data_IF_682145910803
#
_entry.id   IF_682145910803
#
_cell.length_a   1.000
_cell.length_b   1.000
_cell.length_c   1.000
_cell.angle_alpha   90.00
_cell.angle_beta   90.00
_cell.angle_gamma   90.00
#
_symmetry.space_group_name_H-M   'P 1'
#
loop_
_entity.id
_entity.type
_entity.pdbx_description
1 polymer ?
#
# COMPACT_ATOMS: atom_id res chain seq x y z
N UNK A 1 66.13 -14.19 -44.07
CA UNK A 1 66.65 -12.79 -43.68
C UNK A 1 66.30 -11.53 -44.10
N UNK A 2 65.77 -10.48 -43.76
CA UNK A 2 65.30 -9.00 -43.64
C UNK A 2 64.31 -8.95 -44.85
N UNK A 3 63.12 -8.39 -44.42
CA UNK A 3 62.28 -7.44 -44.92
C UNK A 3 62.03 -6.81 -43.78
N UNK A 4 62.29 -5.28 -43.58
CA UNK A 4 62.26 -3.87 -42.48
C UNK A 4 60.84 -3.78 -42.44
N UNK A 5 60.66 -2.86 -41.30
CA UNK A 5 59.52 -2.61 -40.54
C UNK A 5 58.65 -1.29 -41.45
N UNK A 6 57.50 -1.39 -41.42
CA UNK A 6 56.87 -0.15 -41.74
C UNK A 6 55.70 0.36 -40.68
N UNK A 7 56.38 1.53 -40.06
CA UNK A 7 55.75 2.83 -38.82
C UNK A 7 54.37 3.40 -39.61
N UNK A 8 53.46 3.09 -38.91
CA UNK A 8 52.09 3.70 -39.41
C UNK A 8 52.22 5.59 -39.72
N UNK A 9 51.12 5.75 -40.54
CA UNK A 9 51.05 7.49 -40.70
C UNK A 9 49.38 7.13 -40.48
N UNK A 10 49.00 7.65 -39.90
CA UNK A 10 47.23 8.44 -39.99
C UNK A 10 47.70 9.65 -40.62
N UNK A 11 46.55 9.80 -41.33
CA UNK A 11 45.82 11.33 -41.35
C UNK A 11 44.03 11.23 -41.13
N UNK A 12 43.73 11.87 -40.54
CA UNK A 12 42.53 12.54 -40.40
C UNK A 12 41.25 12.51 -41.91
N UNK A 13 40.08 11.65 -41.39
CA UNK A 13 39.12 12.25 -42.06
C UNK A 13 37.71 12.12 -41.05
N UNK A 14 37.43 13.73 -40.87
CA UNK A 14 36.22 13.65 -40.44
C UNK A 14 34.95 13.61 -41.43
N UNK A 15 33.87 12.53 -41.09
CA UNK A 15 32.74 13.11 -41.79
C UNK A 15 31.68 13.08 -40.12
N UNK A 16 30.83 14.53 -40.56
CA UNK A 16 29.82 14.72 -39.93
C UNK A 16 28.67 13.76 -40.27
N UNK A 17 27.93 13.63 -39.27
CA UNK A 17 26.82 12.96 -39.50
C UNK A 17 25.49 13.57 -38.98
N UNK A 18 25.02 14.58 -39.42
CA UNK A 18 24.18 15.73 -38.69
C UNK A 18 22.78 14.91 -37.94
N UNK A 19 23.01 16.02 -36.78
CA UNK A 19 20.88 15.80 -36.30
C UNK A 19 19.89 15.72 -36.87
N UNK A 20 19.23 14.87 -36.80
CA UNK A 20 17.32 14.50 -36.87
C UNK A 20 17.14 13.68 -37.05
N UNK A 21 15.92 12.53 -35.81
CA UNK A 21 15.37 13.76 -35.09
C UNK A 21 14.36 12.70 -34.16
N UNK A 22 14.02 12.98 -33.20
CA UNK A 22 13.39 11.73 -32.48
C UNK A 22 12.73 10.49 -32.64
N UNK A 23 13.33 9.68 -31.44
CA UNK A 23 12.68 8.57 -30.68
C UNK A 23 12.45 9.13 -29.14
N UNK A 24 11.90 9.39 -28.37
CA UNK A 24 11.51 9.20 -27.11
C UNK A 24 10.90 8.28 -27.03
N UNK A 25 12.19 7.83 -26.53
CA UNK A 25 12.22 6.46 -25.44
C UNK A 25 12.55 7.19 -24.06
N UNK A 26 11.50 8.09 -23.51
CA UNK A 26 11.32 7.41 -22.24
C UNK A 26 10.17 6.90 -21.97
N UNK A 27 10.52 5.76 -21.52
CA UNK A 27 9.36 5.34 -20.55
C UNK A 27 9.26 6.09 -19.16
N UNK A 28 8.45 7.22 -19.99
CA UNK A 28 8.30 8.27 -18.83
C UNK A 28 7.45 7.57 -17.89
N UNK A 29 7.86 8.00 -16.38
CA UNK A 29 7.48 7.93 -14.93
C UNK A 29 6.17 8.75 -14.87
N UNK A 30 5.00 8.43 -14.10
CA UNK A 30 3.85 9.49 -13.79
C UNK A 30 4.60 10.51 -13.68
N UNK A 31 3.91 11.74 -14.02
CA UNK A 31 4.65 13.13 -13.75
C UNK A 31 4.97 13.56 -12.77
N UNK A 32 5.89 14.03 -11.93
CA UNK A 32 6.24 14.86 -10.84
C UNK A 32 6.36 16.06 -11.78
N UNK A 33 6.76 17.30 -10.32
CA UNK A 33 6.43 18.60 -9.82
C UNK A 33 4.85 19.26 -10.58
N UNK A 34 4.17 19.13 -10.24
CA UNK A 34 2.98 19.64 -10.48
C UNK A 34 2.24 20.63 -9.84
N UNK A 35 1.88 21.97 -9.78
CA UNK A 35 1.61 22.96 -8.65
C UNK A 35 0.49 23.06 -8.09
N UNK A 36 -0.66 21.54 -8.62
CA UNK A 36 -1.59 21.55 -7.66
C UNK A 36 -2.13 19.91 -7.71
N UNK A 37 -3.06 19.07 -6.77
CA UNK A 37 -3.30 18.14 -7.35
C UNK A 37 -4.30 17.85 -8.26
N UNK A 38 -4.40 18.42 -9.04
CA UNK A 38 -5.76 18.43 -9.97
C UNK A 38 -4.84 18.55 -11.12
N UNK A 39 -3.70 19.44 -11.05
CA UNK A 39 -2.77 19.04 -12.26
C UNK A 39 -2.35 17.53 -12.24
N UNK A 40 -1.86 17.29 -10.80
CA UNK A 40 -1.53 16.12 -10.73
C UNK A 40 -2.07 14.79 -11.19
N UNK A 41 -3.43 14.76 -10.93
CA UNK A 41 -4.39 13.90 -11.43
C UNK A 41 -4.58 14.20 -12.72
N UNK A 42 -4.79 15.04 -13.12
CA UNK A 42 -5.23 14.86 -14.62
C UNK A 42 -3.91 14.64 -15.47
N UNK A 43 -2.69 14.54 -15.40
CA UNK A 43 -1.17 14.45 -16.34
C UNK A 43 -1.34 12.55 -15.71
N UNK A 44 -1.98 12.28 -14.55
CA UNK A 44 -1.97 10.87 -13.71
C UNK A 44 -2.57 9.92 -14.80
N UNK A 45 -3.76 10.70 -15.20
CA UNK A 45 -4.71 9.79 -16.08
C UNK A 45 -4.51 9.97 -17.36
N UNK A 46 -3.74 10.95 -18.25
CA UNK A 46 -2.92 10.83 -19.22
C UNK A 46 -2.09 9.52 -19.52
N UNK A 47 -1.43 9.85 -18.73
CA UNK A 47 -0.19 9.11 -18.54
C UNK A 47 -0.46 7.47 -18.32
N UNK A 48 -1.43 7.36 -17.66
CA UNK A 48 -2.31 6.21 -17.38
C UNK A 48 -3.12 5.34 -18.62
N UNK A 49 -3.38 6.39 -19.04
CA UNK A 49 -4.54 5.93 -20.47
C UNK A 49 -3.79 5.81 -21.32
N UNK A 50 -2.17 5.96 -21.19
CA UNK A 50 -1.64 5.55 -22.47
C UNK A 50 -0.76 4.71 -22.20
N UNK A 51 -0.30 4.42 -21.35
CA UNK A 51 0.56 3.17 -20.70
C UNK A 51 -0.02 1.79 -19.56
N UNK A 52 -1.02 1.88 -19.29
CA UNK A 52 -2.24 0.71 -18.72
C UNK A 52 -2.39 0.17 -19.28
N UNK A 53 -1.59 -1.61 -18.98
CA UNK A 53 -2.63 -2.63 -19.80
C UNK A 53 -4.19 -3.08 -18.86
N UNK A 54 -4.60 -2.64 -19.98
CA UNK A 54 -6.13 -2.62 -18.67
C UNK A 54 -6.93 -4.24 -18.70
N UNK A 55 -7.26 -4.53 -18.11
CA UNK A 55 -7.85 -5.78 -17.54
C UNK A 55 -9.30 -6.14 -17.36
N UNK A 56 -9.99 -5.06 -17.65
CA UNK A 56 -11.68 -5.41 -18.05
C UNK A 56 -12.13 -4.55 -19.22
N UNK A 57 -12.93 -4.47 -19.49
CA UNK A 57 -13.93 -3.84 -21.10
C UNK A 57 -13.94 -2.41 -20.67
N UNK A 58 -14.10 -2.24 -18.96
CA UNK A 58 -14.29 -0.98 -18.03
C UNK A 58 -13.16 0.28 -18.23
N UNK A 59 -12.45 0.15 -19.13
CA UNK A 59 -11.16 1.21 -19.35
C UNK A 59 -11.43 2.39 -18.00
N UNK A 60 -12.87 2.78 -18.08
CA UNK A 60 -13.23 4.56 -18.11
C UNK A 60 -13.16 3.81 -16.03
N UNK A 61 -13.46 3.47 -15.77
CA UNK A 61 -13.77 2.61 -13.82
C UNK A 61 -12.22 2.16 -13.64
N UNK A 62 -11.52 1.39 -14.68
CA UNK A 62 -10.12 1.09 -14.43
C UNK A 62 -9.21 2.10 -14.09
N UNK A 63 -9.71 3.43 -14.92
CA UNK A 63 -8.73 4.54 -14.94
C UNK A 63 -8.92 4.93 -13.41
N UNK A 64 -10.52 5.18 -13.09
CA UNK A 64 -11.01 6.20 -12.27
C UNK A 64 -10.67 5.06 -10.81
N UNK A 65 -10.17 3.82 -11.30
CA UNK A 65 -9.86 3.18 -9.76
C UNK A 65 -8.01 3.37 -8.86
N UNK A 66 -7.57 3.48 -10.58
CA UNK A 66 -6.24 3.37 -9.83
C UNK A 66 -5.51 5.16 -10.57
N UNK A 67 -6.63 6.27 -10.22
CA UNK A 67 -6.05 7.36 -10.32
C UNK A 67 -5.92 8.12 -8.97
N UNK A 68 -4.91 9.03 -8.78
CA UNK A 68 -4.79 10.24 -7.40
C UNK A 68 -6.29 10.43 -7.17
N UNK A 69 -6.90 10.06 -5.81
CA UNK A 69 -7.82 11.03 -5.76
C UNK A 69 -8.02 11.90 -4.83
N UNK A 70 -9.27 12.59 -4.79
CA UNK A 70 -9.48 13.32 -3.62
C UNK A 70 -11.24 13.38 -3.68
N UNK A 71 -11.21 13.62 -2.15
CA UNK A 71 -12.72 13.80 -1.47
C UNK A 71 -12.38 15.08 -0.69
N UNK A 72 -13.57 15.53 -0.73
CA UNK A 72 -14.21 17.22 -0.35
C UNK A 72 -14.83 16.76 0.70
N UNK A 73 -14.72 17.36 2.03
CA UNK A 73 -15.48 17.66 3.10
C UNK A 73 -16.82 18.54 2.70
N UNK A 74 -17.64 18.53 3.36
CA UNK A 74 -18.98 19.62 2.92
C UNK A 74 -18.61 20.94 4.04
N UNK A 75 -17.98 22.11 2.85
CA UNK A 75 -18.08 23.34 3.61
C UNK A 75 -16.06 23.31 3.03
N UNK A 76 -15.36 24.50 4.14
CA UNK A 76 -14.27 24.74 4.36
C UNK A 76 -13.89 23.73 5.36
N UNK A 77 -12.76 22.79 4.55
CA UNK A 77 -11.45 22.00 5.14
C UNK A 77 -10.46 22.85 6.17
N UNK A 78 -10.80 22.48 7.48
CA UNK A 78 -9.58 22.85 8.62
C UNK A 78 -8.45 21.76 8.10
N UNK A 79 -8.51 19.91 8.28
CA UNK A 79 -7.64 19.06 8.30
C UNK A 79 -7.65 18.75 6.99
N UNK A 80 -6.16 18.26 6.69
CA UNK A 80 -6.24 17.40 5.28
C UNK A 80 -5.58 16.03 5.71
N UNK A 81 -5.35 14.93 4.98
CA UNK A 81 -4.78 13.58 5.21
C UNK A 81 -4.51 13.19 3.95
N UNK A 82 -3.22 13.19 3.31
CA UNK A 82 -2.47 12.12 2.46
C UNK A 82 -2.29 10.90 2.72
N UNK A 83 -2.85 10.18 1.75
CA UNK A 83 -3.48 8.53 1.87
C UNK A 83 -2.14 7.54 0.82
N UNK A 84 -0.90 7.30 1.24
CA UNK A 84 0.04 6.74 0.11
C UNK A 84 -0.27 5.08 0.39
N UNK A 85 -0.41 4.37 -0.79
CA UNK A 85 -1.35 3.05 -0.83
C UNK A 85 0.39 1.87 -0.93
N UNK A 86 0.26 0.83 -0.94
CA UNK A 86 1.29 -0.05 -0.72
C UNK A 86 2.02 -0.61 -2.13
N UNK A 87 3.20 -1.29 -2.17
CA UNK A 87 3.91 -1.84 -3.49
C UNK A 87 2.65 -2.62 -4.02
N UNK A 88 2.37 -2.74 -5.23
CA UNK A 88 1.96 -3.17 -6.35
C UNK A 88 0.67 -2.75 -5.87
N UNK A 89 0.12 -1.73 -5.25
CA UNK A 89 -1.54 -1.22 -5.11
C UNK A 89 -1.57 -0.28 -6.31
N UNK A 90 -2.76 0.20 -5.53
CA UNK A 90 -3.41 1.44 -6.27
C UNK A 90 -3.65 2.39 -5.65
N UNK A 91 -4.20 3.75 -5.66
CA UNK A 91 -5.01 4.47 -5.00
C UNK A 91 -6.24 4.04 -4.55
N UNK A 92 -7.29 2.93 -4.92
CA UNK A 92 -7.99 2.41 -4.39
C UNK A 92 -8.28 1.93 -3.32
N UNK A 93 -6.65 1.71 -2.76
CA UNK A 93 -6.88 1.07 -1.53
C UNK A 93 -7.33 1.71 -0.12
N UNK A 94 -7.80 3.01 -0.54
CA UNK A 94 -8.01 3.98 0.25
C UNK A 94 -9.54 4.59 -0.32
N UNK A 95 -9.91 3.68 -1.00
CA UNK A 95 -11.58 4.53 -1.49
C UNK A 95 -12.35 4.39 -0.41
N UNK A 96 -12.71 3.69 0.28
CA UNK A 96 -13.20 3.74 1.35
C UNK A 96 -13.12 4.47 2.57
N UNK A 97 -12.03 4.17 3.10
CA UNK A 97 -11.26 5.28 4.11
C UNK A 97 -11.10 6.50 4.10
N UNK A 98 -10.72 6.48 2.48
CA UNK A 98 -11.00 8.38 2.38
C UNK A 98 -12.35 8.83 2.27
N UNK A 99 -13.29 8.00 1.53
CA UNK A 99 -14.86 8.79 1.70
C UNK A 99 -15.32 8.83 3.00
N UNK A 100 -15.06 8.23 4.18
CA UNK A 100 -15.60 8.39 5.63
C UNK A 100 -14.70 9.33 6.57
N UNK A 101 -13.32 9.19 6.08
CA UNK A 101 -12.61 10.71 6.74
C UNK A 101 -12.92 11.94 5.72
N UNK A 102 -13.70 12.29 4.78
CA UNK A 102 -14.24 13.21 4.04
C UNK A 102 -15.04 13.74 4.60
N UNK A 103 -16.37 12.42 4.92
CA UNK A 103 -17.46 12.51 5.92
C UNK A 103 -17.27 12.95 6.90
N UNK A 104 -15.83 13.25 7.91
CA UNK A 104 -15.62 13.65 9.25
C UNK A 104 -15.16 15.20 9.21
N UNK A 105 -14.45 15.93 7.60
CA UNK A 105 -14.57 17.01 7.65
C UNK A 105 -13.24 16.96 6.99
N UNK A 106 -12.21 16.37 6.91
CA UNK A 106 -10.69 16.21 5.96
C UNK A 106 -10.65 16.51 4.66
N UNK A 107 -9.79 17.50 4.12
CA UNK A 107 -9.77 16.81 2.34
C UNK A 107 -8.82 15.72 2.79
N UNK A 108 -9.22 14.93 1.92
CA UNK A 108 -8.46 13.92 1.55
C UNK A 108 -8.02 13.45 0.24
N UNK A 109 -6.71 12.97 -0.05
CA UNK A 109 -5.55 12.82 -1.26
C UNK A 109 -5.35 11.01 -1.03
N UNK A 110 -5.52 10.72 -1.97
CA UNK A 110 -4.97 9.62 -2.71
C UNK A 110 -3.92 9.95 -3.38
N UNK A 111 -2.49 9.18 -3.48
CA UNK A 111 -1.53 9.15 -4.69
C UNK A 111 -1.47 7.97 -5.40
N UNK A 112 -0.76 7.87 -6.62
CA UNK A 112 -0.50 6.97 -7.31
C UNK A 112 1.20 6.63 -7.31
N UNK A 113 1.82 6.06 -6.83
CA UNK A 113 3.56 5.68 -6.78
C UNK A 113 4.13 5.86 -8.38
N UNK A 114 5.08 6.21 -8.63
CA UNK A 114 5.89 6.14 -9.79
C UNK A 114 5.88 4.26 -10.49
N UNK A 115 5.50 3.68 -11.46
CA UNK A 115 5.27 2.39 -11.60
C UNK A 115 4.42 1.65 -11.22
N UNK A 116 3.65 2.03 -10.59
CA UNK A 116 1.98 1.65 -10.35
C UNK A 116 0.79 2.01 -11.13
N UNK A 117 -0.62 1.72 -10.63
CA UNK A 117 -1.30 1.95 -11.94
C UNK A 117 -1.58 1.68 -13.05
N UNK A 118 -0.61 1.21 -13.78
CA UNK A 118 -0.32 1.15 -15.28
C UNK A 118 -0.25 -0.40 -15.47
N UNK A 119 0.93 -0.91 -15.16
CA UNK A 119 1.30 -2.57 -15.55
C UNK A 119 2.96 -2.81 -14.73
N UNK A 120 2.64 -4.03 -14.53
CA UNK A 120 4.08 -4.05 -13.56
C UNK A 120 5.27 -4.10 -14.06
N UNK A 121 5.43 -4.09 -15.17
CA UNK A 121 6.82 -4.25 -15.84
C UNK A 121 7.46 -2.55 -15.65
N UNK A 122 6.35 -1.47 -15.33
CA UNK A 122 6.73 -0.39 -15.51
C UNK A 122 7.34 0.26 -13.85
N UNK A 123 7.34 -1.64 -13.33
CA UNK A 123 8.17 -0.86 -12.18
C UNK A 123 9.83 -1.80 -11.77
N UNK A 124 10.10 -2.09 -13.20
CA UNK A 124 11.64 -2.82 -13.42
C UNK A 124 12.67 -1.46 -13.08
N UNK A 125 12.51 -0.28 -13.48
CA UNK A 125 13.62 1.36 -13.15
C UNK A 125 13.48 1.91 -12.19
N UNK A 126 11.94 1.95 -11.16
CA UNK A 126 11.95 2.72 -10.07
C UNK A 126 12.76 2.65 -9.07
N UNK A 127 12.80 4.31 -8.34
CA UNK A 127 13.74 3.86 -7.21
C UNK A 127 13.00 4.41 -6.32
N UNK A 128 12.94 4.63 -4.97
CA UNK A 128 12.26 4.94 -3.30
C UNK A 128 12.88 6.48 -3.71
N UNK A 129 13.42 7.42 -4.67
CA UNK A 129 13.37 8.40 -4.13
C UNK A 129 12.24 9.15 -5.16
N UNK A 130 11.76 8.72 -6.03
CA UNK A 130 10.52 8.93 -6.97
C UNK A 130 9.41 8.93 -5.84
N UNK A 131 9.55 7.36 -4.99
CA UNK A 131 8.08 7.32 -4.25
C UNK A 131 8.22 8.67 -3.02
N UNK A 132 9.50 8.93 -2.37
CA UNK A 132 9.28 9.91 -1.23
C UNK A 132 9.04 11.00 -2.43
N UNK A 133 9.42 11.37 -3.02
CA UNK A 133 9.28 13.05 -3.60
C UNK A 133 7.67 12.95 -4.50
N UNK A 134 6.56 12.08 -4.22
CA UNK A 134 5.63 12.39 -4.68
C UNK A 134 5.03 12.19 -2.95
N UNK A 135 5.56 11.91 -1.87
CA UNK A 135 5.29 12.61 -0.82
C UNK A 135 5.30 13.59 -0.49
N UNK A 136 6.20 14.18 -0.51
CA UNK A 136 6.85 15.23 -0.21
C UNK A 136 5.57 16.81 -1.18
N UNK A 137 5.84 16.19 -2.58
CA UNK A 137 4.97 16.92 -3.30
C UNK A 137 3.71 17.28 -2.71
N UNK A 138 3.04 16.10 -2.88
CA UNK A 138 1.45 15.93 -2.43
C UNK A 138 1.18 16.58 -0.95
N UNK A 139 2.19 16.13 -0.06
CA UNK A 139 1.95 17.08 1.48
C UNK A 139 2.23 18.47 1.21
N UNK A 140 3.35 19.20 0.42
CA UNK A 140 3.68 20.29 0.20
C UNK A 140 2.28 20.77 -0.22
N UNK A 141 1.84 20.56 -1.14
CA UNK A 141 0.43 20.93 -1.81
C UNK A 141 -0.84 21.10 -0.98
N UNK A 142 -0.97 19.83 0.32
CA UNK A 142 -1.64 19.97 0.98
C UNK A 142 -1.76 21.38 2.20
N UNK A 143 -0.53 21.56 2.62
CA UNK A 143 -0.46 22.08 3.56
C UNK A 143 -1.17 23.71 2.80
N UNK A 144 -0.95 23.52 1.74
CA UNK A 144 -1.33 25.43 1.14
C UNK A 144 -2.61 25.37 1.16
N UNK A 145 -2.93 24.50 1.47
CA UNK A 145 -4.48 24.29 1.40
C UNK A 145 -5.58 24.32 2.81
N UNK A 146 -4.71 23.56 3.97
CA UNK A 146 -5.41 23.41 4.99
C UNK A 146 -4.11 23.45 5.86
N UNK A 147 -4.65 24.32 7.25
CA UNK A 147 -3.63 24.45 8.59
C UNK A 147 -3.25 23.20 9.44
N UNK A 148 -3.50 22.18 8.89
CA UNK A 148 -3.55 21.03 9.66
C UNK A 148 -3.36 19.70 8.84
N UNK A 149 -2.23 19.07 8.83
CA UNK A 149 -2.10 18.20 7.58
C UNK A 149 -1.33 16.67 8.44
N UNK A 150 -2.22 15.15 8.34
CA UNK A 150 -1.96 14.43 8.39
C UNK A 150 -1.47 13.96 7.20
N UNK A 151 -0.38 12.84 7.80
CA UNK A 151 -0.31 11.36 6.78
C UNK A 151 -0.46 10.03 7.38
N UNK A 152 -1.11 9.51 5.89
CA UNK A 152 -1.67 8.13 6.09
C UNK A 152 -0.92 6.81 4.96
N UNK A 153 -0.30 5.85 5.65
CA UNK A 153 -0.06 4.77 4.70
C UNK A 153 -0.24 3.47 4.82
N UNK A 154 -0.60 2.73 3.67
CA UNK A 154 -0.58 1.24 3.65
C UNK A 154 0.57 0.30 3.22
N UNK A 155 1.06 -0.78 3.67
CA UNK A 155 2.51 -1.27 3.80
C UNK A 155 3.46 0.17 3.50
N UNK A 156 4.27 -0.55 2.15
CA UNK A 156 5.29 0.12 1.94
C UNK A 156 4.70 1.85 2.16
N UNK A 157 3.66 2.06 1.59
CA UNK A 157 3.11 3.66 1.83
C UNK A 157 3.37 4.72 3.35
N UNK A 158 2.73 3.29 4.52
CA UNK A 158 3.39 3.70 6.24
C UNK A 158 4.73 3.81 6.15
N UNK A 159 5.83 3.22 5.49
CA UNK A 159 7.05 3.54 5.80
C UNK A 159 7.34 4.83 5.33
N UNK A 160 7.04 5.01 4.21
CA UNK A 160 7.24 6.49 3.33
C UNK A 160 6.84 7.16 4.18
N UNK A 161 5.26 7.31 4.63
CA UNK A 161 4.82 8.71 5.46
C UNK A 161 5.51 8.73 6.83
N UNK A 162 6.18 7.70 7.51
CA UNK A 162 6.67 7.58 8.29
C UNK A 162 8.20 8.86 8.43
N UNK A 163 9.15 8.21 7.07
CA UNK A 163 10.02 8.84 6.86
C UNK A 163 9.88 10.06 6.78
N UNK A 164 8.64 10.50 5.80
CA UNK A 164 8.49 12.08 5.56
C UNK A 164 8.22 12.84 6.78
N UNK A 165 7.12 12.43 7.78
CA UNK A 165 6.93 12.61 9.19
C UNK A 165 7.61 13.23 10.31
N UNK A 166 8.78 12.42 10.36
CA UNK A 166 10.13 12.35 11.32
C UNK A 166 10.99 13.84 10.85
N UNK A 167 11.21 13.72 9.57
CA UNK A 167 11.61 15.13 8.89
C UNK A 167 10.98 16.10 9.19
N UNK A 168 9.58 15.83 9.49
CA UNK A 168 8.75 17.47 9.06
C UNK A 168 7.55 17.68 10.44
N UNK A 169 8.35 18.32 11.23
CA UNK A 169 7.54 18.56 12.62
C UNK A 169 6.24 19.04 12.90
N UNK A 170 5.56 19.71 11.20
CA UNK A 170 4.44 20.15 11.07
C UNK A 170 3.35 19.21 11.06
N UNK A 171 3.85 17.94 10.55
CA UNK A 171 2.55 17.17 10.39
C UNK A 171 2.20 16.50 11.24
N UNK A 172 0.59 16.83 11.52
CA UNK A 172 0.09 16.63 13.18
C UNK A 172 -0.06 15.27 13.65
N UNK A 173 0.15 13.66 12.61
CA UNK A 173 -0.35 12.60 13.06
C UNK A 173 -0.25 11.41 11.92
N UNK A 174 -0.21 10.71 12.64
CA UNK A 174 -0.21 9.41 11.84
C UNK A 174 -1.03 8.20 11.36
N UNK A 175 -1.44 7.64 10.41
CA UNK A 175 -2.63 6.44 10.11
C UNK A 175 -2.40 5.62 9.23
N UNK A 176 -1.50 4.19 10.27
CA UNK A 176 -0.77 3.75 9.25
C UNK A 176 -1.28 2.03 9.16
N UNK A 177 -1.61 1.73 7.97
CA UNK A 177 -2.34 0.61 7.95
C UNK A 177 -1.55 -0.81 7.73
N UNK A 178 -1.39 -1.55 8.33
CA UNK A 178 -0.34 -2.86 8.20
C UNK A 178 1.14 -2.16 7.97
N UNK A 179 2.02 -1.52 8.70
CA UNK A 179 3.04 -0.87 8.41
C UNK A 179 4.53 -1.99 8.49
N UNK A 180 4.94 -1.72 6.84
CA UNK A 180 5.91 -3.15 6.21
C UNK A 180 7.27 -2.26 7.53
N UNK A 181 7.26 -2.19 8.08
CA UNK A 181 8.55 -1.57 9.20
C UNK A 181 9.35 -2.66 9.08
N UNK A 182 9.46 -3.97 9.36
CA UNK A 182 9.99 -5.26 9.01
C UNK A 182 9.33 -6.21 8.53
N UNK A 183 9.74 -6.63 7.06
CA UNK A 183 9.13 -7.61 6.72
C UNK A 183 9.84 -9.04 6.85
N UNK A 184 8.93 -10.11 7.17
CA UNK A 184 8.57 -11.35 7.10
C UNK A 184 10.17 -11.95 7.34
N UNK A 185 10.05 -12.30 5.79
CA UNK A 185 11.20 -12.73 5.22
C UNK A 185 12.89 -12.36 5.17
N UNK A 186 13.65 -13.10 6.09
CA UNK A 186 14.78 -12.81 6.61
C UNK A 186 15.55 -13.10 5.25
N UNK A 187 14.99 -12.76 3.51
CA UNK A 187 15.95 -13.01 2.86
C UNK A 187 15.86 -11.53 1.60
N UNK A 188 14.59 -10.81 2.43
CA UNK A 188 14.33 -9.90 1.36
C UNK A 188 15.44 -8.72 1.31
N UNK A 189 16.32 -8.62 2.07
CA UNK A 189 17.81 -8.25 1.91
C UNK A 189 18.45 -8.24 0.60
N UNK A 190 17.96 -9.98 0.02
CA UNK A 190 19.63 -10.48 -0.82
C UNK A 190 18.84 -9.75 -2.68
N UNK A 191 17.37 -9.08 -2.16
CA UNK A 191 16.73 -8.40 -3.49
C UNK A 191 17.48 -7.14 -4.13
N UNK A 192 18.08 -6.43 -3.03
CA UNK A 192 18.53 -4.84 -3.63
C UNK A 192 19.78 -5.55 -4.91
N UNK A 193 20.04 -6.76 -4.43
CA UNK A 193 21.81 -7.36 -5.26
C UNK A 193 21.38 -7.99 -6.34
N UNK A 194 20.35 -8.99 -6.09
CA UNK A 194 19.53 -9.82 -7.21
C UNK A 194 18.89 -9.18 -8.29
N UNK A 195 18.10 -8.08 -8.39
CA UNK A 195 17.66 -7.44 -8.91
C UNK A 195 18.16 -7.14 -10.79
N UNK A 196 19.48 -6.68 -10.40
CA UNK A 196 20.20 -6.96 -12.07
C UNK A 196 20.46 -8.08 -12.81
N UNK A 197 20.50 -9.43 -12.25
CA UNK A 197 20.76 -10.31 -12.89
C UNK A 197 19.30 -11.71 -13.08
N UNK A 198 18.08 -10.93 -11.97
CA UNK A 198 16.78 -11.54 -12.30
C UNK A 198 16.19 -10.49 -12.07
N UNK A 199 15.59 -10.07 -13.12
CA UNK A 199 14.56 -8.60 -13.05
C UNK A 199 13.19 -9.39 -12.25
N UNK A 200 12.85 -10.81 -12.38
CA UNK A 200 11.57 -10.96 -11.89
C UNK A 200 11.98 -11.87 -10.86
N UNK A 201 11.45 -12.50 -9.32
CA UNK A 201 11.78 -13.53 -8.59
C UNK A 201 10.93 -14.41 -8.81
N UNK A 202 9.79 -14.50 -9.13
CA UNK A 202 8.56 -14.71 -9.68
C UNK A 202 8.43 -14.59 -11.79
N UNK A 203 8.81 -15.91 -12.36
CA UNK A 203 8.47 -15.64 -13.39
C UNK A 203 7.01 -14.90 -14.06
N UNK A 204 7.24 -13.76 -15.01
CA UNK A 204 6.65 -13.32 -15.37
C UNK A 204 5.67 -14.27 -16.13
N UNK A 205 4.00 -14.02 -16.56
CA UNK A 205 3.15 -15.02 -17.04
C UNK A 205 3.28 -16.33 -17.35
N UNK A 206 3.19 -17.39 -16.54
CA UNK A 206 3.55 -18.85 -16.37
C UNK A 206 2.55 -19.72 -16.52
N UNK A 207 1.46 -18.49 -17.42
CA UNK A 207 0.08 -19.06 -17.97
C UNK A 207 -0.88 -19.69 -16.43
N UNK A 208 -0.77 -19.81 -15.31
CA UNK A 208 -1.39 -19.79 -13.99
C UNK A 208 -1.72 -18.78 -13.47
N UNK A 209 -0.82 -17.87 -13.15
CA UNK A 209 -0.91 -16.69 -12.20
C UNK A 209 -1.08 -15.41 -13.35
N UNK A 210 -2.20 -14.83 -12.68
CA UNK A 210 -2.55 -13.26 -13.81
C UNK A 210 -1.15 -12.36 -13.01
N UNK A 211 -0.63 -11.47 -13.81
CA UNK A 211 0.20 -10.58 -13.66
C UNK A 211 -0.11 -9.45 -12.34
N UNK A 212 -1.34 -9.47 -12.59
CA UNK A 212 -2.06 -7.75 -12.20
C UNK A 212 -3.88 -8.30 -11.69
N UNK A 213 -4.91 -7.68 -11.59
CA UNK A 213 -6.42 -7.41 -11.45
C UNK A 213 -6.45 -5.83 -11.76
N UNK A 214 -8.11 -5.42 -11.53
CA UNK A 214 -7.96 -4.03 -12.49
C UNK A 214 -7.63 -3.08 -11.52
N UNK A 215 -6.53 -3.21 -9.88
CA UNK A 215 -6.81 -2.72 -9.21
C UNK A 215 -5.16 -2.71 -8.35
N UNK A 216 -4.62 -3.97 -8.77
CA UNK A 216 -3.19 -4.23 -7.98
C UNK A 216 -2.66 -5.33 -8.58
N UNK A 217 -1.27 -5.57 -8.68
CA UNK A 217 -0.94 -6.37 -9.40
C UNK A 217 -0.05 -7.22 -8.38
N UNK A 218 -0.05 -8.79 -8.71
CA UNK A 218 0.24 -9.81 -8.21
C UNK A 218 1.49 -10.00 -8.45
N UNK A 219 2.09 -9.67 -9.26
CA UNK A 219 3.82 -9.95 -9.55
C UNK A 219 4.29 -8.84 -9.60
N UNK A 220 4.87 -8.66 -8.31
CA UNK A 220 6.29 -7.26 -8.97
C UNK A 220 7.69 -7.44 -9.03
N UNK A 221 8.28 -6.94 -10.03
CA UNK A 221 10.00 -7.25 -10.67
C UNK A 221 10.64 -6.83 -9.37
N UNK A 222 11.57 -7.59 -9.05
CA UNK A 222 12.63 -6.92 -8.06
C UNK A 222 13.48 -6.08 -7.48
N UNK A 223 13.44 -4.77 -8.56
CA UNK A 223 13.70 -3.81 -8.09
C UNK A 223 12.73 -3.28 -7.39
N UNK A 224 11.22 -3.64 -7.47
CA UNK A 224 10.23 -2.98 -6.76
C UNK A 224 10.11 -4.07 -5.43
N UNK A 225 10.23 -4.50 -4.96
CA UNK A 225 10.71 -5.35 -4.10
C UNK A 225 12.21 -4.57 -3.03
N UNK A 226 12.95 -4.27 -4.17
CA UNK A 226 14.45 -4.08 -3.26
C UNK A 226 14.22 -2.56 -3.01
N UNK A 227 13.24 -1.13 -3.70
CA UNK A 227 13.21 0.05 -3.44
C UNK A 227 11.95 -0.02 -1.85
N UNK A 228 11.02 -1.01 -1.95
CA UNK A 228 10.24 -1.58 -0.47
C UNK A 228 11.34 -1.93 0.11
N UNK A 229 12.11 -2.67 0.37
CA UNK A 229 13.01 -2.95 1.18
C UNK A 229 13.83 -1.79 1.60
N UNK A 230 14.36 -1.49 0.74
CA UNK A 230 15.01 0.25 1.41
C UNK A 230 14.17 1.20 2.16
N UNK A 231 12.85 1.12 1.85
CA UNK A 231 11.78 2.22 2.67
C UNK A 231 11.88 1.66 3.81
N UNK A 232 11.35 0.08 4.04
CA UNK A 232 11.23 -0.38 5.87
C UNK A 232 12.55 0.44 6.13
N UNK A 233 13.61 0.13 5.92
CA UNK A 233 15.25 0.21 6.62
C UNK A 233 15.30 1.76 6.71
N UNK A 234 14.91 2.33 6.39
CA UNK A 234 15.22 4.20 6.29
C UNK A 234 13.90 3.96 7.45
N UNK A 235 12.48 3.75 7.63
CA UNK A 235 11.61 3.74 8.36
C UNK A 235 12.38 2.87 10.11
N UNK A 236 12.60 2.15 10.00
CA UNK A 236 13.55 1.20 11.57
C UNK A 236 14.59 2.23 11.51
N UNK A 237 15.33 2.66 11.16
CA UNK A 237 16.76 3.88 11.39
C UNK A 237 15.64 4.73 11.89
N UNK A 238 14.83 5.41 11.36
CA UNK A 238 13.60 6.65 12.18
C UNK A 238 13.87 6.12 13.95
N UNK A 239 12.67 5.30 13.75
CA UNK A 239 12.12 4.37 14.76
C UNK A 239 13.28 4.08 15.90
N UNK A 240 14.54 3.69 15.43
CA UNK A 240 15.24 3.21 16.37
C UNK A 240 15.97 4.69 17.09
N UNK A 241 16.58 5.54 16.24
CA UNK A 241 17.04 7.17 16.55
C UNK A 241 15.95 7.81 17.57
N UNK A 242 14.79 7.70 17.28
CA UNK A 242 14.03 9.06 17.93
C UNK A 242 12.95 7.93 18.25
N UNK A 243 11.76 8.44 19.60
CA UNK A 243 10.44 8.14 20.06
C UNK A 243 9.93 9.01 18.72
N UNK A 244 8.65 8.85 18.74
CA UNK A 244 7.39 9.41 18.29
C UNK A 244 6.54 10.01 18.79
N UNK A 245 6.31 10.98 19.00
CA UNK A 245 5.51 11.54 20.02
C UNK A 245 4.09 12.21 19.64
N UNK A 246 3.62 12.34 18.21
CA UNK A 246 2.58 13.22 17.70
C UNK A 246 1.37 11.26 17.92
N UNK A 247 -0.03 12.06 17.70
CA UNK A 247 -0.77 10.72 17.62
C UNK A 247 -0.73 9.99 16.50
N UNK A 248 -0.64 8.61 16.85
CA UNK A 248 -0.78 7.60 15.48
C UNK A 248 -1.93 6.72 15.99
N UNK A 249 -2.38 6.29 14.70
CA UNK A 249 -3.41 5.10 14.67
C UNK A 249 -2.27 3.80 13.55
N UNK A 250 -2.16 2.69 14.29
CA UNK A 250 -1.48 1.58 13.94
C UNK A 250 -3.12 0.87 13.65
N UNK A 251 -3.07 -0.22 12.36
CA UNK A 251 -3.92 -1.49 12.24
C UNK A 251 -3.25 -2.66 11.84
N UNK A 252 -2.99 -3.49 12.41
CA UNK A 252 -2.06 -4.89 11.52
C UNK A 252 -2.72 -6.11 12.30
N UNK A 253 -2.89 -7.12 11.58
CA UNK A 253 -3.23 -8.64 11.66
C UNK A 253 -2.01 -9.52 12.08
N UNK A 254 -2.38 -10.18 12.73
CA UNK A 254 -1.66 -11.08 13.70
C UNK A 254 -1.02 -12.25 12.47
N UNK A 255 -1.73 -12.52 11.60
CA UNK A 255 -1.55 -13.66 10.63
C UNK A 255 -0.99 -13.19 9.16
N UNK A 256 -0.70 -11.84 9.46
CA UNK A 256 0.00 -11.09 8.31
C UNK A 256 1.62 -12.00 7.55
N UNK A 257 1.39 -12.59 6.64
CA UNK A 257 2.26 -13.44 5.82
C UNK A 257 3.63 -12.38 5.53
N UNK A 258 3.44 -11.33 5.07
CA UNK A 258 4.17 -10.03 5.30
C UNK A 258 5.01 -9.58 5.71
N UNK A 259 4.54 -9.27 6.82
CA UNK A 259 5.03 -8.34 7.86
C UNK A 259 5.65 -8.93 9.07
N UNK A 260 6.15 -8.78 9.76
CA UNK A 260 6.84 -9.16 11.49
C UNK A 260 5.67 -8.31 12.13
N UNK A 261 4.51 -8.79 12.74
CA UNK A 261 3.72 -7.83 13.21
C UNK A 261 4.27 -7.52 14.63
N UNK A 262 4.52 -8.28 15.69
CA UNK A 262 5.38 -8.15 16.82
C UNK A 262 6.37 -7.49 16.78
N UNK A 263 7.23 -6.82 15.86
CA UNK A 263 8.22 -5.61 15.41
C UNK A 263 7.26 -4.65 15.64
N UNK A 264 6.70 -4.27 14.97
CA UNK A 264 5.50 -3.26 14.84
C UNK A 264 4.87 -3.03 16.59
N UNK A 265 4.18 -4.42 16.93
CA UNK A 265 3.68 -4.50 18.67
C UNK A 265 4.50 -3.77 19.14
N UNK A 266 6.23 -4.39 19.52
CA UNK A 266 6.99 -3.55 20.28
C UNK A 266 7.17 -2.23 20.06
N UNK A 267 7.42 -2.08 18.58
CA UNK A 267 7.67 -0.24 18.34
C UNK A 267 6.57 0.66 18.90
N UNK A 268 5.56 0.18 18.84
CA UNK A 268 4.32 0.73 19.13
C UNK A 268 4.20 1.01 20.43
N UNK A 269 4.79 0.09 21.38
CA UNK A 269 4.88 -0.10 23.08
C UNK A 269 5.84 1.00 23.31
N UNK A 270 7.14 0.82 22.84
CA UNK A 270 8.35 1.55 23.40
C UNK A 270 8.88 2.70 22.29
N UNK A 271 8.00 3.48 21.53
CA UNK A 271 8.54 4.16 20.54
C UNK A 271 7.67 5.55 20.09
N UNK A 272 6.38 4.54 19.95
CA UNK A 272 5.34 5.71 19.42
C UNK A 272 4.41 6.46 20.96
N UNK A 273 4.75 7.16 21.62
CA UNK A 273 4.74 7.32 23.04
C UNK A 273 3.12 8.05 23.27
N UNK A 274 2.80 9.08 21.86
CA UNK A 274 1.60 9.33 22.52
C UNK A 274 0.44 8.64 23.18
N UNK A 275 -0.29 9.64 24.03
CA UNK A 275 -1.54 9.08 25.26
C UNK A 275 -2.09 8.44 24.50
N UNK A 276 -2.78 9.52 23.27
CA UNK A 276 -3.79 9.37 22.18
C UNK A 276 -3.79 8.11 20.72
N UNK A 277 -2.56 7.65 20.93
CA UNK A 277 -2.34 6.89 19.77
C UNK A 277 -3.19 5.30 19.97
N UNK A 278 -3.41 4.60 19.27
CA UNK A 278 -4.13 3.65 19.44
C UNK A 278 -3.65 2.59 18.05
N UNK A 279 -3.53 1.39 18.91
CA UNK A 279 -2.94 0.06 17.81
C UNK A 279 -4.33 -0.98 17.73
N UNK A 280 -4.67 -1.45 16.90
CA UNK A 280 -5.32 -2.46 16.30
C UNK A 280 -4.97 -3.60 15.95
N UNK A 281 -5.01 -4.91 16.69
CA UNK A 281 -4.10 -6.12 16.59
C UNK A 281 -5.51 -6.74 16.24
N UNK A 282 -5.58 -7.73 15.10
CA UNK A 282 -6.49 -8.48 14.58
C UNK A 282 -6.10 -9.62 14.99
N UNK A 283 -6.50 -10.18 15.72
CA UNK A 283 -6.07 -12.08 16.15
C UNK A 283 -6.14 -12.04 17.69
N UNK A 284 -5.31 -13.78 18.15
CA UNK A 284 -5.15 -13.75 19.28
C UNK A 284 -4.85 -12.63 20.04
N UNK A 285 -4.77 -12.53 21.46
CA UNK A 285 -4.65 -11.54 22.57
C UNK A 285 -3.05 -11.74 22.49
N UNK A 286 -2.12 -10.84 22.30
CA UNK A 286 -0.57 -11.36 21.70
C UNK A 286 0.00 -10.91 23.18
N UNK A 287 0.49 -12.04 23.71
CA UNK A 287 1.11 -11.95 25.41
C UNK A 287 1.70 -10.24 25.79
N UNK A 288 2.05 -10.12 24.88
CA UNK A 288 3.03 -8.28 24.85
C UNK A 288 1.46 -7.26 24.91
N UNK A 289 0.34 -7.77 24.61
CA UNK A 289 -0.87 -6.91 24.35
C UNK A 289 -1.88 -6.57 25.81
N UNK A 290 -1.41 -7.76 26.64
CA UNK A 290 -2.19 -7.38 28.11
C UNK A 290 -1.17 -5.87 29.36
N UNK A 291 -0.48 -5.41 28.36
CA UNK A 291 0.20 -4.83 28.86
C UNK A 291 -0.42 -2.45 29.18
N UNK A 292 -1.35 -2.91 27.95
CA UNK A 292 -1.11 -1.01 27.78
C UNK A 292 -3.22 -0.75 27.17
N UNK A 293 -3.63 0.51 27.76
CA UNK A 293 -4.83 0.38 26.98
C UNK A 293 -4.72 1.19 25.89
N UNK A 294 -3.56 1.25 25.07
CA UNK A 294 -3.59 1.75 23.61
C UNK A 294 -3.62 0.49 22.47
N UNK A 295 -3.69 -0.39 23.13
CA UNK A 295 -3.36 -1.85 22.03
C UNK A 295 -5.30 -2.03 22.76
N UNK A 296 -5.87 -2.49 21.32
CA UNK A 296 -7.25 -2.72 20.86
C UNK A 296 -6.83 -4.07 20.14
N UNK A 297 -8.29 -4.93 20.73
CA UNK A 297 -7.58 -6.67 19.89
C UNK A 297 -9.10 -7.04 19.73
N UNK A 298 -9.24 -7.33 18.31
CA UNK A 298 -10.09 -8.35 17.95
C UNK A 298 -9.79 -9.35 17.21
N UNK A 299 -10.81 -10.35 17.53
CA UNK A 299 -10.76 -11.94 16.38
C UNK A 299 -10.71 -11.42 15.12
N UNK A 300 -10.09 -12.23 14.55
CA UNK A 300 -9.81 -12.39 13.46
C UNK A 300 -10.20 -13.76 12.25
N UNK A 301 -10.81 -14.91 13.50
CA UNK A 301 -11.89 -16.11 13.16
C UNK A 301 -12.92 -15.21 13.42
N UNK A 302 -13.72 -15.36 12.10
CA UNK A 302 -14.70 -15.10 11.73
C UNK A 302 -15.75 -15.66 11.06
N UNK A 303 -16.10 -17.09 11.52
CA UNK A 303 -16.90 -18.06 10.62
C UNK A 303 -18.35 -17.94 9.88
N UNK A 304 -19.08 -16.70 11.12
CA UNK A 304 -20.21 -15.75 10.18
C UNK A 304 -20.31 -15.30 8.76
N UNK A 305 -18.60 -15.18 8.82
CA UNK A 305 -18.52 -14.40 7.26
C UNK A 305 -17.59 -15.05 6.68
N UNK A 306 -17.27 -17.10 7.18
CA UNK A 306 -16.47 -17.30 6.59
C UNK A 306 -14.82 -16.93 6.66
N UNK A 307 -14.59 -16.54 7.60
CA UNK A 307 -12.86 -15.68 7.59
C UNK A 307 -12.58 -16.30 8.22
N UNK A 308 -11.47 -17.31 8.18
CA UNK A 308 -10.26 -17.99 9.05
C UNK A 308 -9.76 -17.42 9.90
N UNK A 309 -9.22 -16.46 9.13
CA UNK A 309 -8.12 -15.26 9.64
C UNK A 309 -7.75 -14.03 8.96
N UNK A 310 -7.47 -12.86 8.71
CA UNK A 310 -7.21 -11.59 8.51
C UNK A 310 -6.11 -11.67 7.39
N UNK A 311 -5.69 -10.75 6.78
CA UNK A 311 -5.02 -10.27 5.79
C UNK A 311 -4.51 -9.17 5.76
N UNK A 312 -3.29 -9.09 5.08
CA UNK A 312 -2.42 -7.93 5.17
C UNK A 312 -3.78 -6.80 4.66
N UNK A 313 -4.47 -7.19 3.65
CA UNK A 313 -5.34 -6.21 3.04
C UNK A 313 -6.36 -5.96 3.77
N UNK A 314 -6.47 -6.87 3.98
CA UNK A 314 -8.27 -7.03 5.12
C UNK A 314 -9.13 -6.10 5.45
N UNK A 315 -8.00 -5.03 5.95
CA UNK A 315 -7.89 -4.05 6.46
C UNK A 315 -8.77 -2.91 5.73
N UNK A 316 -8.34 -2.55 5.02
CA UNK A 316 -8.75 -1.27 3.71
C UNK A 316 -10.19 -1.15 3.31
N UNK A 317 -10.76 -2.30 3.74
CA UNK A 317 -12.27 -2.03 2.58
C UNK A 317 -13.17 -2.48 3.76
N UNK A 318 -14.56 -1.60 3.29
CA UNK A 318 -15.79 -1.50 4.08
C UNK A 318 -16.37 -3.46 3.26
N UNK A 319 -17.21 -3.96 3.81
CA UNK A 319 -17.88 -5.39 3.59
C UNK A 319 -18.42 -5.02 2.46
N UNK A 320 -19.02 -3.68 2.10
CA UNK A 320 -20.22 -3.00 1.32
C UNK A 320 -19.15 -2.76 0.11
N UNK A 321 -17.89 -2.52 0.33
CA UNK A 321 -17.01 -2.10 -1.56
C UNK A 321 -17.72 -2.93 -2.42
N UNK A 322 -17.70 -2.23 -3.46
CA UNK A 322 -18.26 -2.96 -4.87
C UNK A 322 -17.60 -3.87 -5.21
N UNK A 323 -16.06 -3.55 -5.26
CA UNK A 323 -14.52 -4.95 -5.62
C UNK A 323 -14.30 -5.43 -4.77
N UNK A 324 -14.14 -5.02 -3.29
CA UNK A 324 -13.38 -5.72 -2.52
C UNK A 324 -13.93 -6.12 -1.05
N UNK A 325 -15.44 -5.83 -1.45
CA UNK A 325 -16.61 -5.84 -0.44
C UNK A 325 -17.24 -7.53 -0.48
N UNK A 326 -17.52 -8.14 0.82
CA UNK A 326 -18.22 -9.58 0.98
C UNK A 326 -18.88 -9.96 -0.26
N UNK A 327 -19.70 -9.25 -1.22
CA UNK A 327 -20.10 -9.45 -2.40
C UNK A 327 -19.86 -9.04 -3.58
N UNK A 328 -17.86 -8.27 -3.19
CA UNK A 328 -17.53 -7.84 -4.27
C UNK A 328 -17.33 -8.30 -5.42
N UNK A 329 -17.28 -7.47 -6.56
CA UNK A 329 -16.82 -7.94 -8.10
C UNK A 329 -15.53 -8.48 -8.29
N UNK A 330 -14.42 -8.70 -6.92
CA UNK A 330 -12.95 -8.96 -7.49
C UNK A 330 -12.72 -9.91 -6.18
N UNK A 331 -12.41 -11.14 -6.86
CA UNK A 331 -11.99 -12.04 -5.60
C UNK A 331 -11.14 -12.24 -6.30
N UNK A 332 -9.85 -12.73 -5.04
CA UNK A 332 -8.00 -13.08 -5.20
C UNK A 332 -8.03 -14.38 -4.52
N UNK A 333 -8.64 -15.21 -6.13
CA UNK A 333 -8.34 -16.88 -5.82
C UNK A 333 -7.36 -17.29 -5.77
N UNK A 334 -5.89 -17.01 -6.31
CA UNK A 334 -4.37 -17.18 -6.07
C UNK A 334 -4.27 -16.74 -4.05
N UNK A 335 -4.38 -17.66 -3.93
CA UNK A 335 -3.95 -17.43 -2.50
C UNK A 335 -2.96 -18.35 -1.90
N UNK A 336 -2.43 -18.62 -2.82
CA UNK A 336 -0.86 -19.75 -2.37
C UNK A 336 -1.67 -21.11 -2.37
N UNK A 337 -2.93 -21.57 -3.25
CA UNK A 337 -3.28 -22.71 -2.81
C UNK A 337 -2.88 -23.44 -4.15
N UNK A 338 -3.37 -24.81 -4.18
CA UNK A 338 -3.40 -26.05 -4.97
C UNK A 338 -4.16 -25.12 -6.39
N UNK A 339 -3.57 -25.24 -8.00
CA UNK A 339 -4.72 -24.92 -8.56
C UNK A 339 -5.73 -25.85 -8.94
N UNK A 340 -6.36 -27.35 -8.48
CA UNK A 340 -7.79 -27.64 -8.17
C UNK A 340 -8.44 -26.49 -7.69
N UNK A 341 -7.94 -26.26 -6.47
CA UNK A 341 -8.96 -25.28 -5.34
C UNK A 341 -8.96 -23.76 -5.73
N UNK A 342 -7.93 -23.66 -6.61
CA UNK A 342 -7.64 -22.45 -7.02
C UNK A 342 -9.10 -21.96 -8.28
N UNK A 343 -9.28 -22.84 -8.87
CA UNK A 343 -10.15 -23.65 -10.52
C UNK A 343 -11.45 -23.59 -9.66
N UNK A 344 -12.08 -24.03 -8.67
CA UNK A 344 -13.24 -24.28 -7.81
C UNK A 344 -13.58 -22.61 -7.35
N UNK A 345 -12.38 -21.52 -7.05
CA UNK A 345 -12.39 -20.30 -6.65
C UNK A 345 -13.13 -19.22 -8.04
N UNK A 346 -12.33 -19.54 -8.98
CA UNK A 346 -12.22 -18.80 -10.17
C UNK A 346 -13.46 -19.11 -10.72
N UNK A 347 -14.09 -20.54 -10.45
CA UNK A 347 -15.47 -20.68 -11.22
C UNK A 347 -16.63 -20.01 -10.17
N UNK A 348 -16.84 -19.52 -9.20
CA UNK A 348 -17.67 -18.77 -8.80
C UNK A 348 -17.78 -20.01 -6.95
N UNK A 349 -17.29 -20.44 -7.08
CA UNK A 349 -17.35 -21.58 -5.71
C UNK A 349 -17.50 -20.94 -4.54
N UNK A 350 -17.87 -21.82 -3.53
CA UNK A 350 -18.18 -21.54 -1.94
C UNK A 350 -16.78 -21.47 -1.62
N UNK A 351 -16.01 -19.93 -1.18
CA UNK A 351 -15.23 -19.97 -0.38
C UNK A 351 -15.01 -19.37 1.18
N UNK A 352 -13.78 -19.94 1.79
CA UNK A 352 -13.77 -18.76 3.25
C UNK A 352 -12.55 -17.88 2.32
N UNK A 353 -12.29 -17.29 3.51
CA UNK A 353 -10.86 -15.92 3.36
C UNK A 353 -9.80 -15.94 4.41
N UNK A 354 -9.17 -16.03 4.32
CA UNK A 354 -7.50 -15.70 4.62
C UNK A 354 -6.51 -15.22 4.53
N UNK A 355 -5.74 -14.83 5.26
CA UNK A 355 -4.27 -14.89 4.54
C UNK A 355 -3.99 -15.67 3.61
N UNK A 356 -2.35 -14.87 3.21
CA UNK A 356 -1.78 -15.91 2.22
C UNK A 356 -1.38 -17.48 2.98
N UNK A 357 -1.81 -18.40 2.14
CA UNK A 357 -1.06 -19.72 2.51
C UNK A 357 -1.65 -20.58 3.35
N UNK A 358 -2.91 -20.24 4.22
CA UNK A 358 -3.67 -20.53 4.70
C UNK A 358 -4.04 -21.94 4.50
N UNK A 359 -4.23 -22.66 4.67
CA UNK A 359 -4.81 -24.40 4.78
C UNK A 359 -5.69 -24.83 5.66
N UNK A 360 -7.21 -25.51 5.13
CA UNK A 360 -7.99 -26.50 6.49
C UNK A 360 -8.44 -27.57 5.28
N UNK A 361 -8.35 -28.42 5.80
CA UNK A 361 -8.84 -29.63 4.71
C UNK A 361 -10.36 -29.21 4.65
N UNK A 362 -10.85 -29.56 3.25
CA UNK A 362 -12.31 -29.37 2.58
C UNK A 362 -12.58 -27.80 2.47
N UNK A 363 -11.65 -27.19 2.72
CA UNK A 363 -12.59 -25.88 2.31
C UNK A 363 -10.94 -25.02 1.28
N UNK A 364 -11.89 -24.24 0.98
CA UNK A 364 -11.06 -23.39 -0.74
C UNK A 364 -11.18 -21.79 -0.51
N UNK A 365 -9.78 -21.41 -0.18
CA UNK A 365 -9.39 -19.56 0.11
C UNK A 365 -9.43 -19.16 -1.09
N UNK A 366 -10.43 -17.30 -0.28
CA UNK A 366 -9.56 -16.46 -1.11
C UNK A 366 -8.79 -15.44 -0.31
N UNK A 367 -7.95 -14.52 -0.66
CA UNK A 367 -7.60 -13.68 -0.20
C UNK A 367 -8.80 -12.57 0.48
N UNK A 368 -8.86 -12.60 2.16
CA UNK A 368 -9.52 -11.62 2.49
C UNK A 368 -9.52 -10.27 2.08
N UNK A 369 -10.17 -9.65 1.82
CA UNK A 369 -10.10 -7.97 0.92
C UNK A 369 -10.61 -7.27 1.76
N UNK A 370 -11.86 -7.50 2.56
CA UNK A 370 -12.81 -6.41 3.37
C UNK A 370 -12.45 -6.64 5.10
N UNK A 371 -12.69 -5.86 5.89
CA UNK A 371 -12.99 -6.14 6.99
C UNK A 371 -14.62 -5.76 7.66
N UNK A 372 -14.85 -6.96 8.47
CA UNK A 372 -16.23 -6.83 8.70
C UNK A 372 -16.04 -5.54 10.48
N UNK A 373 -15.48 -5.46 10.87
CA UNK A 373 -15.29 -4.44 11.73
C UNK A 373 -14.48 -2.77 11.20
N UNK A 374 -14.77 -2.61 10.34
CA UNK A 374 -14.67 -1.32 9.34
C UNK A 374 -14.82 0.05 10.08
N UNK A 375 -16.19 -0.09 10.14
CA UNK A 375 -17.12 1.18 11.04
C UNK A 375 -16.17 1.67 12.31
N UNK A 376 -15.79 0.15 13.51
CA UNK A 376 -15.39 0.83 14.48
C UNK A 376 -13.72 0.78 14.22
N UNK A 377 -13.06 0.39 13.28
CA UNK A 377 -11.72 0.69 13.69
C UNK A 377 -12.21 2.07 12.69
N UNK A 378 -12.97 2.73 12.08
CA UNK A 378 -12.99 3.88 11.46
C UNK A 378 -12.79 4.75 12.53
N UNK A 379 -13.62 4.10 13.44
CA UNK A 379 -14.47 5.24 14.88
C UNK A 379 -13.05 5.46 15.97
N UNK A 380 -12.54 3.95 15.80
CA UNK A 380 -10.99 4.49 16.53
C UNK A 380 -9.81 5.12 16.07
N UNK A 381 -9.86 4.96 14.99
CA UNK A 381 -9.14 5.91 14.36
C UNK A 381 -8.99 7.57 13.70
N UNK A 382 -10.68 8.10 13.88
CA UNK A 382 -11.35 9.09 14.45
C UNK A 382 -10.97 9.55 15.85
N UNK A 383 -11.12 8.64 16.83
CA UNK A 383 -10.58 8.89 17.86
C UNK A 383 -9.17 9.60 18.41
N UNK A 384 -8.32 9.20 17.90
CA UNK A 384 -6.85 9.59 17.41
C UNK A 384 -6.81 10.92 17.13
N UNK A 385 -7.13 10.68 15.70
CA UNK A 385 -6.93 12.28 15.08
C UNK A 385 -7.65 13.17 15.53
N UNK A 386 -8.61 13.09 16.59
CA UNK A 386 -9.44 14.30 17.41
C UNK A 386 -8.87 14.44 18.63
N UNK A 387 -7.74 13.69 19.22
CA UNK A 387 -7.24 13.38 19.95
C UNK A 387 -7.90 13.04 21.30
N UNK A 388 -8.82 12.61 21.37
CA UNK A 388 -9.67 11.57 22.50
C UNK A 388 -8.92 10.70 23.41
N UNK A 389 -8.46 10.96 24.53
CA UNK A 389 -8.05 9.78 25.31
C UNK A 389 -8.77 8.92 25.80
N UNK A 390 -10.26 8.68 25.37
CA UNK A 390 -10.74 7.70 25.96
C UNK A 390 -10.45 6.24 26.17
N UNK A 391 -11.27 5.61 26.71
CA UNK A 391 -11.11 3.69 26.65
C UNK A 391 -12.43 3.55 26.72
N UNK A 392 -13.63 4.19 26.22
CA UNK A 392 -15.05 3.87 25.91
C UNK A 392 -15.16 3.24 25.03
N UNK A 393 -16.12 2.28 24.76
CA UNK A 393 -16.26 1.59 23.70
C UNK A 393 -17.21 2.81 22.56
N UNK A 394 -16.89 3.14 21.58
CA UNK A 394 -17.75 3.92 20.17
C UNK A 394 -19.09 2.68 20.31
N UNK A 395 -19.95 2.58 21.25
CA UNK A 395 -21.25 1.97 20.83
C UNK A 395 -21.78 2.33 19.59
N UNK A 396 -21.39 1.55 18.66
CA UNK A 396 -22.38 1.56 17.23
C UNK A 396 -22.38 0.40 17.41
N UNK A 397 -23.64 -0.58 17.43
CA UNK A 397 -23.84 -1.56 16.76
C UNK A 397 -23.80 -2.54 15.92
N UNK A 398 -23.65 -3.34 15.25
CA UNK A 398 -24.48 -4.74 16.02
C UNK A 398 -23.35 -6.02 16.45
N UNK A 399 -23.59 -6.31 17.50
CA UNK A 399 -22.80 -7.87 17.50
C UNK A 399 -24.69 -8.77 17.64
N UNK A 400 -24.03 -9.88 16.05
CA UNK A 400 -25.29 -10.22 16.06
C UNK A 400 -25.50 -11.32 17.42
N UNK A 401 -26.68 -11.98 18.04
CA UNK A 401 -26.98 -12.47 19.18
C UNK A 401 -26.17 -13.52 19.37
N UNK A 402 -25.40 -13.64 20.24
CA UNK A 402 -24.87 -14.73 20.65
C UNK A 402 -25.89 -15.84 21.17
N UNK A 403 -26.30 -16.93 20.22
CA UNK A 403 -26.70 -18.31 20.50
C UNK A 403 -26.58 -19.23 21.73
N UNK A 404 -27.05 -18.77 23.22
CA UNK A 404 -26.64 -20.08 24.19
C UNK A 404 -27.46 -20.80 23.39
N UNK A 405 -26.64 -22.26 23.00
CA UNK A 405 -27.49 -23.40 23.76
C UNK A 405 -26.03 -24.29 23.73
#
# INVERSE_FOLDING_TARGET
>A
MHRAARHLRLPHLALSLSLLTLQACASGDAPLGQASFAEYRQQTLAWMQANRTFQTDDHGAELEWNAPREWRPDGVAKRGILLVHGLGDSPFSFNDVGQKLADQGFLVRSVLLPGHGSKPSDMLDVTLKQWQEVVREQAQIMQREVPTVYLGGFSTGADLVLDYAYEHPEIAGLVLFSPAFRPENTYAWLTQYIGWFRPWLAKPDDGVRPMQTPVRYLNVPTNGFAQFYRSALLAQDHIEQRPYDKPVFIAITQHDSVLDTAYVLDNFNTRFRNPTSRLIWYGDTPAPAAKTPRVLVRNDYLPQYRIAQFSHMGLMFSPDDALYGKDGKQRICWNGQQAEDMHKCLNGGPVWYSDWGHREPGKVFARLTFNPYFEWQMGVMMGVLNGERSSAPLSLVDEPPSRRH
#
